data_IF_228403367928
#
_entry.id   IF_228403367928
#
_cell.length_a   1.000
_cell.length_b   1.000
_cell.length_c   1.000
_cell.angle_alpha   90.00
_cell.angle_beta   90.00
_cell.angle_gamma   90.00
#
_symmetry.space_group_name_H-M   'P 1'
#
loop_
_entity.id
_entity.type
_entity.pdbx_description
1 polymer ?
#
# COMPACT_ATOMS: atom_id res chain seq x y z
N UNK A 1 -1.45 13.02 -4.13
CA UNK A 1 -0.36 13.21 -3.40
C UNK A 1 -0.89 12.64 -1.70
N UNK A 2 -1.79 13.49 -1.37
CA UNK A 2 -2.34 13.39 -0.11
C UNK A 2 -2.58 11.67 -0.08
N UNK A 3 -3.07 11.35 -0.68
CA UNK A 3 -3.37 9.80 -0.85
C UNK A 3 -2.18 8.50 -0.37
N UNK A 4 -1.22 8.74 -1.15
CA UNK A 4 -0.03 8.05 -1.08
C UNK A 4 0.73 8.71 0.42
N UNK A 5 0.68 9.64 0.88
CA UNK A 5 0.85 10.06 2.19
C UNK A 5 0.04 9.67 3.60
N UNK A 6 -1.04 9.85 3.31
CA UNK A 6 -2.28 8.98 4.09
C UNK A 6 -1.79 7.59 4.26
N UNK A 7 -1.97 7.24 3.06
CA UNK A 7 -1.69 5.43 3.31
C UNK A 7 -0.99 4.78 4.22
N UNK A 8 0.97 5.99 4.04
CA UNK A 8 1.85 5.49 4.75
C UNK A 8 2.15 6.06 6.15
N UNK A 9 0.89 6.90 6.56
CA UNK A 9 0.66 7.31 7.77
C UNK A 9 -0.22 6.11 8.66
N UNK A 10 -1.49 6.15 7.81
CA UNK A 10 -1.57 4.38 8.49
C UNK A 10 -1.04 3.33 8.47
N UNK A 11 -0.24 2.66 7.74
CA UNK A 11 0.45 2.22 7.83
C UNK A 11 1.44 2.44 9.11
N UNK A 12 2.25 3.18 9.36
CA UNK A 12 2.82 3.72 10.34
C UNK A 12 2.33 3.61 11.86
N UNK A 13 1.46 4.06 11.63
CA UNK A 13 -0.03 4.09 13.06
C UNK A 13 -0.67 2.44 13.36
N UNK A 14 -0.89 1.84 12.06
CA UNK A 14 -1.18 0.31 12.07
C UNK A 14 -0.03 -0.69 12.57
N UNK A 15 1.75 -0.05 12.90
CA UNK A 15 2.96 -1.17 12.75
C UNK A 15 2.80 -0.55 14.30
N UNK A 16 2.32 0.75 14.74
CA UNK A 16 2.71 1.28 16.30
C UNK A 16 1.75 0.27 16.90
N UNK A 17 0.32 0.48 16.40
CA UNK A 17 -0.74 -0.42 16.88
C UNK A 17 -0.09 -2.00 17.69
N UNK A 18 0.07 -2.85 16.54
CA UNK A 18 0.78 -3.92 16.38
C UNK A 18 2.09 -4.04 17.33
N UNK A 19 3.12 -3.31 17.60
CA UNK A 19 4.06 -3.19 18.66
C UNK A 19 3.48 -2.96 19.99
N UNK A 20 2.15 -2.13 20.77
CA UNK A 20 2.00 -1.95 21.69
C UNK A 20 0.45 -2.95 21.77
N UNK A 21 0.38 -3.93 20.89
CA UNK A 21 -0.40 -4.92 21.01
C UNK A 21 -1.51 -4.83 20.90
N UNK A 22 -2.01 -3.72 20.23
CA UNK A 22 -3.34 -3.21 19.69
C UNK A 22 -3.88 -3.76 18.38
N UNK A 23 -5.09 -3.65 18.04
CA UNK A 23 -5.56 -4.11 16.55
C UNK A 23 -5.23 -2.92 15.85
N UNK A 24 -4.73 -3.27 14.75
CA UNK A 24 -4.28 -2.65 13.52
C UNK A 24 -5.44 -2.80 12.05
N UNK A 25 -6.56 -3.27 12.47
CA UNK A 25 -7.14 -3.49 11.24
C UNK A 25 -8.03 -2.72 10.66
N UNK A 26 -8.22 -1.50 11.62
CA UNK A 26 -9.01 -0.17 10.48
C UNK A 26 -7.63 0.58 10.20
N UNK A 27 -6.50 0.69 10.47
CA UNK A 27 -5.58 1.81 9.79
C UNK A 27 -4.85 1.00 8.76
N UNK A 28 -5.05 -0.41 8.80
CA UNK A 28 -4.88 -1.28 7.20
C UNK A 28 -5.65 -1.03 6.31
N UNK A 29 -6.89 -0.80 6.78
CA UNK A 29 -8.46 -0.77 5.90
C UNK A 29 -8.31 1.16 5.53
N UNK A 30 -7.90 1.57 6.12
CA UNK A 30 -7.87 3.07 5.70
C UNK A 30 -6.43 3.05 4.40
N UNK A 31 -5.11 2.49 4.77
CA UNK A 31 -4.30 2.64 4.37
C UNK A 31 -4.62 2.23 2.61
N UNK A 32 -5.36 0.68 2.62
CA UNK A 32 -6.14 0.03 1.58
C UNK A 32 -6.87 1.18 0.59
N UNK A 33 -7.97 1.74 0.90
CA UNK A 33 -8.97 2.50 0.66
C UNK A 33 -8.20 4.15 0.31
N UNK A 34 -7.32 4.17 0.87
CA UNK A 34 -6.29 5.28 0.67
C UNK A 34 -5.79 5.01 -1.14
N UNK A 35 -4.77 3.88 -1.01
CA UNK A 35 -4.24 3.40 -1.77
C UNK A 35 -5.33 3.27 -3.37
N UNK A 36 -5.98 2.78 -3.03
CA UNK A 36 -7.53 2.48 -4.13
C UNK A 36 -7.66 3.79 -4.47
N UNK A 37 -7.75 4.70 -4.01
CA UNK A 37 -8.00 6.12 -4.70
C UNK A 37 -6.67 6.85 -5.36
N UNK A 38 -5.48 6.32 -4.99
CA UNK A 38 -4.51 6.80 -5.69
C UNK A 38 -4.27 6.33 -6.72
N UNK A 39 -4.57 4.63 -6.63
CA UNK A 39 -4.09 3.72 -8.26
C UNK A 39 -5.18 4.53 -9.25
N UNK A 40 -6.68 4.59 -8.61
CA UNK A 40 -7.39 4.72 -9.74
C UNK A 40 -7.39 5.89 -10.36
N UNK A 41 -7.09 7.14 -9.61
CA UNK A 41 -6.41 8.42 -10.22
C UNK A 41 -5.32 8.78 -11.24
N UNK A 42 -4.21 7.62 -10.89
CA UNK A 42 -3.17 7.50 -11.67
C UNK A 42 -3.14 6.68 -12.83
N UNK A 43 -4.18 5.58 -12.67
CA UNK A 43 -5.32 5.14 -13.64
C UNK A 43 -5.61 5.82 -14.26
N UNK A 44 -6.48 6.65 -14.04
CA UNK A 44 -7.23 7.83 -15.01
C UNK A 44 -6.90 8.98 -15.66
N UNK A 45 -5.30 9.44 -15.01
CA UNK A 45 -4.18 10.27 -15.67
C UNK A 45 -3.47 9.53 -16.44
N UNK A 46 -2.80 8.48 -16.40
CA UNK A 46 -2.05 8.33 -17.48
C UNK A 46 -2.50 6.68 -18.14
N UNK A 47 -3.44 6.15 -18.05
CA UNK A 47 -4.01 5.26 -19.08
C UNK A 47 -3.57 3.69 -18.27
N UNK A 48 -2.73 3.45 -16.96
CA UNK A 48 -2.57 2.21 -16.44
C UNK A 48 -3.87 1.78 -16.03
N UNK A 49 -3.84 0.08 -16.77
CA UNK A 49 -4.56 -1.00 -16.81
C UNK A 49 -4.02 -1.79 -15.27
N UNK A 50 -5.27 -2.22 -14.35
CA UNK A 50 -5.08 -3.38 -13.43
C UNK A 50 -4.37 -4.47 -14.09
N UNK A 51 -3.08 -5.04 -14.37
CA UNK A 51 -2.58 -6.23 -14.61
C UNK A 51 -3.25 -7.45 -13.67
N UNK A 52 -3.61 -8.54 -13.88
CA UNK A 52 -3.19 -9.53 -13.08
C UNK A 52 -2.70 -9.38 -11.84
N UNK A 53 -2.70 -8.98 -10.47
CA UNK A 53 -1.56 -8.97 -9.66
C UNK A 53 -0.96 -10.02 -9.69
N UNK A 54 0.61 -10.28 -9.54
CA UNK A 54 1.49 -11.45 -9.68
C UNK A 54 0.82 -12.18 -7.97
N UNK A 55 0.63 -13.67 -8.79
CA UNK A 55 0.01 -14.90 -7.61
C UNK A 55 1.18 -14.76 -6.30
N UNK A 56 0.76 -14.23 -5.79
CA UNK A 56 1.46 -14.30 -4.13
C UNK A 56 1.25 -15.15 -3.78
N UNK A 57 1.83 -16.31 -3.75
CA UNK A 57 1.76 -17.89 -3.43
C UNK A 57 2.14 -17.40 -1.73
N UNK A 58 1.64 -17.56 -0.91
CA UNK A 58 1.36 -17.78 0.17
C UNK A 58 0.33 -17.04 1.45
N UNK A 59 0.28 -17.80 2.68
CA UNK A 59 -0.62 -16.72 3.62
C UNK A 59 0.50 -15.85 3.86
N UNK A 60 0.03 -14.34 4.35
CA UNK A 60 0.28 -13.37 4.64
C UNK A 60 -0.27 -13.11 5.93
N UNK A 61 1.13 -14.06 7.02
CA UNK A 61 0.79 -13.32 8.48
C UNK A 61 0.91 -11.92 8.83
N UNK A 62 0.00 -11.42 9.46
CA UNK A 62 -0.52 -9.85 10.26
C UNK A 62 0.46 -9.84 11.57
N UNK A 63 1.88 -9.24 10.94
CA UNK A 63 3.02 -8.77 12.15
C UNK A 63 3.35 -7.91 11.42
N UNK A 64 4.56 -7.25 12.86
CA UNK A 64 5.10 -5.63 12.79
C UNK A 64 6.17 -6.30 11.35
N UNK A 65 6.55 -7.08 10.98
CA UNK A 65 7.44 -7.41 9.67
C UNK A 65 6.75 -7.28 7.92
N UNK A 66 5.79 -8.14 8.48
CA UNK A 66 4.77 -7.65 7.25
C UNK A 66 4.42 -6.13 6.97
N UNK A 67 3.85 -5.64 8.01
CA UNK A 67 3.58 -4.18 7.81
C UNK A 67 4.95 -3.23 7.52
N UNK A 68 6.35 -3.49 8.30
CA UNK A 68 7.34 -2.74 7.41
C UNK A 68 7.38 -3.54 6.40
N UNK A 69 7.39 -4.15 5.42
CA UNK A 69 7.53 -4.67 4.06
C UNK A 69 6.84 -3.58 3.64
N UNK A 70 5.61 -3.74 3.21
CA UNK A 70 4.58 -2.28 2.73
C UNK A 70 4.65 -1.03 3.38
N UNK A 71 5.25 -0.85 4.31
CA UNK A 71 5.71 0.60 4.93
C UNK A 71 7.09 1.30 3.50
N UNK A 72 7.80 0.12 3.31
CA UNK A 72 9.19 0.43 2.37
C UNK A 72 8.95 0.20 1.59
N UNK A 73 7.96 -0.77 0.59
CA UNK A 73 7.37 -0.83 -0.62
C UNK A 73 6.43 1.00 -0.96
N UNK A 74 5.80 0.95 -0.28
CA UNK A 74 4.85 2.17 -0.44
C UNK A 74 5.78 3.79 0.22
N UNK A 75 7.03 3.25 0.56
CA UNK A 75 7.96 4.40 0.27
C UNK A 75 8.36 5.04 -1.02
N UNK A 76 8.82 3.57 -1.54
CA UNK A 76 9.30 3.54 -2.61
C UNK A 76 8.51 4.03 -3.57
N UNK A 77 7.04 3.04 -3.89
CA UNK A 77 5.89 3.92 -4.94
C UNK A 77 6.12 5.60 -4.96
N UNK A 78 6.20 6.11 -3.17
CA UNK A 78 6.12 8.03 -3.18
C UNK A 78 7.48 8.19 -4.32
N UNK A 79 8.66 8.03 -3.75
CA UNK A 79 9.80 7.93 -4.65
C UNK A 79 9.92 8.07 -5.93
N UNK A 80 8.69 7.00 -6.46
CA UNK A 80 8.81 6.85 -8.18
C UNK A 80 7.35 7.57 -8.60
N UNK A 81 6.63 7.98 -7.70
CA UNK A 81 5.72 8.99 -8.22
C UNK A 81 6.31 10.45 -8.13
N UNK A 82 6.98 10.86 -7.13
CA UNK A 82 7.71 12.19 -6.97
C UNK A 82 8.44 12.13 -8.42
N UNK A 83 9.53 11.09 -9.01
CA UNK A 83 10.05 11.34 -9.63
C UNK A 83 9.55 10.91 -11.05
N UNK A 84 8.51 10.48 -11.43
CA UNK A 84 7.68 10.85 -12.66
C UNK A 84 7.69 9.55 -13.09
N UNK A 85 8.15 8.76 -12.23
CA UNK A 85 7.72 6.87 -13.07
C UNK A 85 6.80 6.75 -12.67
N UNK A 86 5.54 7.25 -13.64
CA UNK A 86 4.38 6.63 -13.01
C UNK A 86 3.98 5.19 -13.08
N UNK A 87 4.59 4.33 -13.94
CA UNK A 87 3.71 2.98 -14.56
C UNK A 87 5.07 2.55 -12.98
N UNK A 88 6.09 2.54 -12.51
CA UNK A 88 6.34 2.23 -11.26
C UNK A 88 5.74 1.93 -10.16
N UNK A 89 5.68 3.40 -10.13
CA UNK A 89 4.44 3.96 -8.50
C UNK A 89 3.24 3.03 -9.11
N UNK A 90 2.72 2.88 -9.82
CA UNK A 90 1.45 2.13 -10.16
C UNK A 90 1.61 0.93 -9.48
N UNK A 91 2.50 -0.04 -10.21
CA UNK A 91 2.93 -1.73 -10.07
C UNK A 91 3.11 -1.16 -8.57
N UNK A 92 4.19 -0.71 -8.14
CA UNK A 92 4.07 -0.79 -6.57
C UNK A 92 3.15 -0.76 -5.45
N UNK A 93 2.34 0.63 -5.72
CA UNK A 93 1.20 0.61 -5.31
C UNK A 93 0.21 -0.27 -5.39
N UNK A 94 0.26 -1.09 -6.40
CA UNK A 94 -0.75 -2.02 -6.80
C UNK A 94 -0.58 -3.17 -6.22
N UNK A 95 1.06 -3.44 -6.06
CA UNK A 95 1.11 -4.83 -4.99
C UNK A 95 0.91 -4.33 -3.86
N UNK A 96 1.33 -3.34 -3.07
CA UNK A 96 0.80 -2.99 -2.07
C UNK A 96 -0.53 -2.94 -1.39
N UNK A 97 -1.95 -2.94 -2.46
CA UNK A 97 -3.04 -3.04 -2.34
C UNK A 97 -3.31 -4.14 -2.35
N UNK A 98 -2.83 -5.06 -2.89
CA UNK A 98 -2.95 -6.93 -3.63
C UNK A 98 -2.72 -7.31 -1.67
N UNK A 99 -1.55 -6.75 -1.22
CA UNK A 99 -0.73 -7.67 0.18
C UNK A 99 -1.58 -7.04 1.25
N UNK A 100 -2.64 -5.72 1.05
CA UNK A 100 -3.08 -5.26 2.15
C UNK A 100 -4.39 -6.34 2.31
N UNK A 101 -5.05 -6.66 1.04
CA UNK A 101 -6.15 -7.31 1.10
C UNK A 101 -6.53 -8.57 1.25
N UNK A 102 -4.96 -9.32 1.17
CA UNK A 102 -4.42 -10.14 2.10
C UNK A 102 -4.67 -10.55 3.77
N UNK A 103 -3.98 -9.28 4.32
CA UNK A 103 -4.02 -8.99 5.51
C UNK A 103 -5.32 -8.54 6.53
N UNK A 104 -6.52 -8.35 6.00
CA UNK A 104 -7.89 -8.24 6.44
C UNK A 104 -8.67 -9.26 5.69
#
# INVERSE_FOLDING_TARGET
>A
MGELEDALQHLLRAKEALENGGSSNVELWFARAKLEVFLAKLSLKHGFEEVAAPKIKGKVDLNTESIRKLIDELIFTVEAYQSGRFEEAFRAGWHVREMLTKLL
#
